data_IF_055743073701
#
_entry.id   IF_055743073701
#
_cell.length_a   1.000
_cell.length_b   1.000
_cell.length_c   1.000
_cell.angle_alpha   90.00
_cell.angle_beta   90.00
_cell.angle_gamma   90.00
#
_symmetry.space_group_name_H-M   'P 1'
#
loop_
_entity.id
_entity.type
_entity.pdbx_description
1 polymer ?
#
# COMPACT_ATOMS: atom_id res chain seq x y z
N UNK A 1 -18.77 15.43 1.74
CA UNK A 1 -17.07 15.13 1.10
C UNK A 1 -16.79 13.51 1.59
N UNK A 2 -16.30 13.46 0.40
CA UNK A 2 -15.94 11.91 0.13
C UNK A 2 -14.31 11.80 0.22
N UNK A 3 -13.88 11.02 1.65
CA UNK A 3 -12.24 11.29 1.78
C UNK A 3 -11.97 9.80 1.14
N UNK A 4 -10.42 9.48 0.85
CA UNK A 4 -9.49 8.47 0.40
C UNK A 4 -8.44 8.26 1.21
N UNK A 5 -7.79 7.48 1.69
CA UNK A 5 -6.64 7.23 1.92
C UNK A 5 -5.52 6.24 0.60
N UNK A 6 -4.32 6.57 1.11
CA UNK A 6 -3.34 5.70 0.59
C UNK A 6 -2.81 4.83 1.52
N UNK A 7 -2.78 3.74 0.80
CA UNK A 7 -2.39 2.79 2.00
C UNK A 7 -0.71 2.24 1.30
N UNK A 8 0.24 2.08 2.58
CA UNK A 8 2.00 1.60 2.14
C UNK A 8 2.05 0.54 0.98
N UNK A 9 2.74 1.02 0.38
CA UNK A 9 2.67 0.47 -1.21
C UNK A 9 4.14 -0.41 -1.70
N UNK A 10 5.24 0.86 -0.92
CA UNK A 10 6.71 0.94 -0.94
C UNK A 10 7.41 1.30 -1.80
N UNK A 11 6.69 2.49 -2.78
CA UNK A 11 6.82 3.37 -3.57
C UNK A 11 7.42 4.46 -2.47
N UNK A 12 7.17 5.11 -1.91
CA UNK A 12 7.59 6.13 -0.66
C UNK A 12 8.05 5.61 0.34
N UNK A 13 8.92 4.35 0.31
CA UNK A 13 10.03 4.06 1.45
C UNK A 13 8.92 3.35 2.51
N UNK A 14 7.74 3.93 2.27
CA UNK A 14 6.48 2.97 3.56
C UNK A 14 6.64 1.77 4.34
N UNK A 15 7.40 1.01 3.44
CA UNK A 15 7.58 -0.45 4.21
C UNK A 15 9.26 -0.86 4.10
N UNK A 16 10.01 0.60 4.02
CA UNK A 16 11.65 -0.15 4.42
C UNK A 16 12.01 -0.71 5.91
N UNK A 17 11.33 -0.45 6.52
CA UNK A 17 11.57 -0.91 7.95
C UNK A 17 10.26 -1.91 8.49
N UNK A 18 9.96 -2.60 7.46
CA UNK A 18 8.67 -3.82 7.66
C UNK A 18 9.03 -4.64 7.16
N UNK A 19 9.64 -6.03 8.15
CA UNK A 19 10.19 -7.26 7.73
C UNK A 19 9.20 -7.61 6.22
N UNK A 20 10.17 -8.35 5.50
CA UNK A 20 9.40 -8.93 4.09
C UNK A 20 8.04 -9.49 4.20
N UNK A 21 7.79 -10.84 4.82
CA UNK A 21 6.70 -11.65 5.18
C UNK A 21 5.57 -10.57 6.44
N UNK A 22 6.01 -9.55 7.39
CA UNK A 22 4.98 -8.74 7.37
C UNK A 22 4.76 -7.37 6.44
N UNK A 23 5.59 -7.27 5.11
CA UNK A 23 4.65 -6.52 4.54
C UNK A 23 3.09 -6.43 3.81
N UNK A 24 2.76 -7.53 3.27
CA UNK A 24 1.61 -7.70 2.82
C UNK A 24 0.10 -7.68 3.95
N UNK A 25 0.21 -8.26 5.19
CA UNK A 25 -0.38 -8.12 6.21
C UNK A 25 -0.42 -6.70 7.11
N UNK A 26 0.83 -6.19 6.48
CA UNK A 26 0.63 -4.35 7.17
C UNK A 26 -0.05 -3.98 5.93
N UNK A 27 -0.21 -4.09 4.74
CA UNK A 27 -1.21 -3.19 3.28
C UNK A 27 -2.29 -3.46 3.85
N UNK A 28 -2.80 -4.91 3.99
CA UNK A 28 -4.20 -5.29 4.35
C UNK A 28 -4.75 -4.41 5.53
N UNK A 29 -3.72 -4.75 6.47
CA UNK A 29 -4.27 -4.06 7.72
C UNK A 29 -4.68 -2.39 7.74
N UNK A 30 -3.48 -1.80 7.16
CA UNK A 30 -3.74 -0.19 6.53
C UNK A 30 -5.18 -0.06 5.99
N UNK A 31 -5.28 -0.77 4.82
CA UNK A 31 -6.68 -0.92 3.90
C UNK A 31 -8.09 -1.26 5.17
N UNK A 32 -8.01 -2.52 5.54
CA UNK A 32 -9.15 -2.37 6.41
C UNK A 32 -9.17 -1.83 7.35
N UNK A 33 -8.42 -0.73 7.95
CA UNK A 33 -8.62 0.24 8.77
C UNK A 33 -8.81 1.64 8.24
N UNK A 34 -8.53 1.79 7.03
CA UNK A 34 -9.03 2.87 6.50
C UNK A 34 -10.96 2.36 6.42
N UNK A 35 -11.48 1.37 5.72
CA UNK A 35 -12.92 1.53 5.92
C UNK A 35 -13.22 1.26 7.09
N UNK A 36 -12.87 0.81 8.77
CA UNK A 36 -13.25 0.44 9.93
C UNK A 36 -13.41 2.29 10.24
N UNK A 37 -12.29 3.23 9.55
CA UNK A 37 -12.69 4.57 9.79
C UNK A 37 -13.44 5.53 8.95
N UNK A 38 -14.42 4.74 7.81
CA UNK A 38 -15.59 5.44 7.01
C UNK A 38 -14.50 6.09 5.90
N UNK A 39 -13.76 5.67 5.87
CA UNK A 39 -12.99 6.54 4.34
C UNK A 39 -13.77 5.87 3.00
N UNK A 40 -13.76 6.46 1.96
CA UNK A 40 -14.64 5.77 0.88
C UNK A 40 -14.16 4.95 -0.29
N UNK A 41 -11.85 5.06 0.03
CA UNK A 41 -11.51 4.22 -0.85
C UNK A 41 -9.97 4.44 -0.43
N UNK A 42 -9.60 3.27 -0.78
CA UNK A 42 -7.79 3.28 -0.37
C UNK A 42 -7.33 3.45 -1.87
N UNK A 43 -6.15 4.05 -2.54
CA UNK A 43 -5.67 4.17 -3.01
C UNK A 43 -4.12 3.90 -3.37
N UNK A 44 -3.60 3.20 -4.20
CA UNK A 44 -2.30 3.25 -4.78
C UNK A 44 -1.15 3.71 -5.59
N UNK A 45 0.04 3.60 -5.92
CA UNK A 45 0.63 4.47 -6.59
C UNK A 45 1.06 3.60 -7.76
N UNK A 46 1.06 3.85 -9.17
CA UNK A 46 1.62 3.06 -10.54
C UNK A 46 3.16 3.51 -10.71
N UNK A 47 3.81 2.92 -9.63
CA UNK A 47 5.46 2.93 -9.88
C UNK A 47 6.03 1.43 -10.07
N UNK A 48 7.20 1.51 -10.37
CA UNK A 48 8.12 0.66 -10.69
C UNK A 48 9.80 0.55 -9.66
N UNK A 49 9.72 1.57 -8.75
CA UNK A 49 11.59 2.21 -8.41
C UNK A 49 10.39 3.08 -6.81
N UNK A 50 11.33 2.79 -6.18
CA UNK A 50 11.29 3.80 -5.16
C UNK A 50 11.83 5.28 -5.43
N UNK A 51 10.65 5.78 -4.88
CA UNK A 51 11.33 7.82 -4.57
C UNK A 51 11.54 8.12 -3.23
N UNK A 52 12.50 9.14 -3.46
CA UNK A 52 12.79 10.27 -4.40
C UNK A 52 14.19 9.17 -4.69
N UNK A 53 14.69 8.37 -4.40
CA UNK A 53 15.97 7.71 -5.20
C UNK A 53 15.54 5.83 -5.35
N UNK A 54 16.14 5.44 -6.47
CA UNK A 54 16.16 4.17 -6.71
C UNK A 54 16.64 3.50 -5.81
N UNK A 55 16.06 2.86 -4.64
CA UNK A 55 16.73 2.00 -3.98
C UNK A 55 16.06 0.57 -4.18
N UNK A 56 16.90 -0.60 -4.41
CA UNK A 56 16.48 -2.15 -4.01
C UNK A 56 15.80 -2.96 -2.62
N UNK A 57 14.52 -1.95 -2.89
CA UNK A 57 13.46 -1.98 -1.37
C UNK A 57 12.23 -2.46 -2.23
N UNK A 58 11.04 -3.37 -1.69
CA UNK A 58 10.21 -3.65 -2.21
C UNK A 58 9.18 -2.34 -2.62
N UNK A 59 8.49 -2.58 -3.74
CA UNK A 59 7.57 -1.47 -5.08
C UNK A 59 6.47 -2.60 -5.28
N UNK A 60 5.45 -2.91 -4.23
CA UNK A 60 4.28 -3.44 -5.30
C UNK A 60 3.88 -3.29 -6.19
N UNK A 61 2.91 -4.01 -7.27
CA UNK A 61 2.45 -3.93 -8.63
C UNK A 61 0.87 -3.49 -8.50
N UNK A 62 0.47 -2.15 -9.34
CA UNK A 62 -0.33 -1.71 -8.79
C UNK A 62 -1.76 -2.51 -8.64
N UNK A 63 -2.02 -2.76 -9.65
CA UNK A 63 -3.43 -3.43 -9.90
C UNK A 63 -3.20 -5.46 -9.63
N UNK A 64 -2.20 -5.59 -8.89
CA UNK A 64 -2.02 -7.11 -7.97
C UNK A 64 -2.10 -6.76 -6.59
N UNK A 65 -1.76 -5.13 -6.49
CA UNK A 65 -2.34 -5.11 -4.74
C UNK A 65 -3.36 -4.72 -4.43
N UNK A 66 -4.25 -3.99 -5.60
CA UNK A 66 -5.97 -3.46 -5.75
C UNK A 66 -6.61 -5.07 -5.86
N UNK A 67 -6.11 -6.21 -6.64
CA UNK A 67 -6.98 -7.27 -6.54
C UNK A 67 -6.85 -8.13 -5.09
N UNK A 68 -5.54 -8.07 -5.11
CA UNK A 68 -5.14 -9.00 -3.84
C UNK A 68 -6.15 -8.17 -2.71
N UNK A 69 -6.27 -6.68 -2.08
CA UNK A 69 -7.03 -5.95 -1.32
C UNK A 69 -8.30 -6.55 -1.12
N UNK A 70 -9.10 -5.98 -2.94
CA UNK A 70 -10.25 -6.88 -2.71
C UNK A 70 -10.94 -8.35 -2.76
N UNK A 71 -9.92 -8.87 -2.28
CA UNK A 71 -9.48 -10.57 -2.19
C UNK A 71 -9.77 -10.35 -0.37
N UNK A 72 -9.04 -9.66 0.41
CA UNK A 72 -9.23 -9.75 1.63
C UNK A 72 -9.78 -9.04 2.73
#
# INVERSE_FOLDING_TARGET
>A
MRFGAFVPQGWVLDLQDVAIDAQWPAIVAAAQRAEASNFDSVWVYDHFHTVPVPLQQSVFEAYTVLAGLAAS
#
